data_IF_976561481932
#
_entry.id   IF_976561481932
#
_cell.length_a   1.000
_cell.length_b   1.000
_cell.length_c   1.000
_cell.angle_alpha   90.00
_cell.angle_beta   90.00
_cell.angle_gamma   90.00
#
_symmetry.space_group_name_H-M   'P 1'
#
loop_
_entity.id
_entity.type
_entity.pdbx_description
1 polymer ?
#
# COMPACT_ATOMS: atom_id res chain seq x y z
N UNK A 1 -20.52 14.89 13.82
CA UNK A 1 -19.13 15.70 13.36
C UNK A 1 -19.53 15.47 11.85
N UNK A 2 -19.58 16.58 11.23
CA UNK A 2 -19.34 16.22 9.21
C UNK A 2 -18.07 15.74 9.20
N UNK A 3 -17.94 14.21 8.30
CA UNK A 3 -16.69 14.44 7.68
C UNK A 3 -16.58 14.95 6.25
N UNK A 4 -15.46 15.46 5.69
CA UNK A 4 -14.92 16.20 4.64
C UNK A 4 -13.72 15.04 3.29
N UNK A 5 -14.32 14.70 2.52
CA UNK A 5 -13.56 13.87 1.32
C UNK A 5 -13.43 15.15 0.13
N UNK A 6 -12.21 15.83 0.30
CA UNK A 6 -11.59 16.47 -0.45
C UNK A 6 -10.30 16.22 -1.66
N UNK A 7 -10.65 15.74 -2.22
CA UNK A 7 -9.15 15.00 -3.43
C UNK A 7 -9.36 15.97 -5.01
N UNK A 8 -8.74 15.95 -5.63
CA UNK A 8 -8.86 16.26 -7.18
C UNK A 8 -9.21 15.17 -8.03
N UNK A 9 -9.42 15.02 -9.03
CA UNK A 9 -10.16 14.48 -10.21
C UNK A 9 -9.62 13.29 -10.20
N UNK A 10 -10.38 11.98 -10.31
CA UNK A 10 -10.38 10.82 -10.28
C UNK A 10 -9.16 10.11 -8.78
N UNK A 11 -9.30 10.68 -8.10
CA UNK A 11 -8.69 10.22 -6.72
C UNK A 11 -9.95 9.64 -5.82
N UNK A 12 -10.36 8.86 -6.33
CA UNK A 12 -11.01 7.81 -5.50
C UNK A 12 -12.17 8.32 -4.50
N UNK A 13 -12.82 9.59 -4.20
CA UNK A 13 -13.26 9.75 -3.65
C UNK A 13 -14.92 9.35 -3.58
N UNK A 14 -15.36 9.02 -4.83
CA UNK A 14 -16.93 7.88 -4.79
C UNK A 14 -16.72 6.63 -4.43
N UNK A 15 -15.51 6.00 -4.16
CA UNK A 15 -15.00 5.18 -3.99
C UNK A 15 -14.52 5.01 -1.95
N UNK A 16 -14.39 6.44 -1.79
CA UNK A 16 -14.05 6.73 -0.21
C UNK A 16 -16.19 6.76 0.32
N UNK A 17 -16.62 7.36 -0.16
CA UNK A 17 -18.20 7.27 -0.16
C UNK A 17 -18.99 5.65 -0.45
N UNK A 18 -18.21 5.07 -0.97
CA UNK A 18 -18.62 3.85 -1.10
C UNK A 18 -18.02 2.44 0.26
N UNK A 19 -16.73 2.80 0.75
CA UNK A 19 -16.48 2.59 1.76
C UNK A 19 -16.91 3.20 3.42
N UNK A 20 -16.88 4.31 3.06
CA UNK A 20 -17.79 4.71 4.27
C UNK A 20 -18.83 4.07 4.37
N UNK A 21 -20.20 4.24 3.70
CA UNK A 21 -20.96 3.56 3.29
C UNK A 21 -21.63 1.92 4.12
N UNK A 22 -20.59 1.58 3.24
CA UNK A 22 -20.31 0.23 3.62
C UNK A 22 -19.78 -0.20 5.36
N UNK A 23 -19.18 1.06 5.85
CA UNK A 23 -18.18 0.67 7.15
C UNK A 23 -19.78 0.97 8.13
N UNK A 24 -20.30 2.14 8.02
CA UNK A 24 -21.15 2.33 8.63
C UNK A 24 -23.03 2.61 8.55
N UNK A 25 -23.23 1.68 7.14
CA UNK A 25 -24.58 1.75 6.76
C UNK A 25 -25.13 3.00 6.22
N UNK A 26 -24.96 3.95 6.30
CA UNK A 26 -25.23 5.45 6.02
C UNK A 26 -25.76 5.02 3.92
N UNK A 27 -26.51 6.23 4.33
CA UNK A 27 -26.91 6.66 2.77
C UNK A 27 -26.58 7.06 1.95
N UNK A 28 -26.48 7.22 0.63
CA UNK A 28 -25.69 7.59 -0.10
C UNK A 28 -26.61 8.70 -0.78
N UNK A 29 -26.40 9.73 -1.25
CA UNK A 29 -27.35 10.37 -2.36
C UNK A 29 -26.15 11.18 -3.33
N UNK A 30 -26.83 11.03 -4.66
CA UNK A 30 -26.06 11.19 -5.69
C UNK A 30 -26.78 12.44 -6.32
N UNK A 31 -25.85 12.91 -7.78
CA UNK A 31 -26.87 14.05 -8.18
C UNK A 31 -28.46 13.58 -8.84
N UNK A 32 -28.38 12.42 -9.59
CA UNK A 32 -29.30 11.69 -10.24
C UNK A 32 -29.42 10.10 -10.29
N UNK A 33 -30.40 9.81 -11.11
CA UNK A 33 -30.36 8.38 -10.83
C UNK A 33 -29.26 7.92 -11.87
N UNK A 34 -28.94 8.35 -12.63
CA UNK A 34 -27.86 7.19 -13.50
C UNK A 34 -26.58 6.98 -12.41
N UNK A 35 -26.10 7.99 -12.21
CA UNK A 35 -25.21 8.50 -11.11
C UNK A 35 -25.30 7.22 -9.63
N UNK A 36 -26.79 7.22 -9.12
CA UNK A 36 -27.10 6.56 -8.42
C UNK A 36 -27.34 4.94 -8.76
N UNK A 37 -27.41 4.64 -9.99
CA UNK A 37 -26.92 3.23 -10.69
C UNK A 37 -25.67 3.17 -10.26
N UNK A 38 -24.50 3.74 -11.10
CA UNK A 38 -23.20 3.71 -11.40
C UNK A 38 -22.56 2.97 -9.78
N UNK A 39 -22.70 4.52 -9.00
CA UNK A 39 -22.01 4.35 -7.40
C UNK A 39 -22.79 2.78 -7.06
N UNK A 40 -23.72 2.31 -7.40
CA UNK A 40 -24.38 0.76 -6.90
C UNK A 40 -23.80 -0.13 -7.45
N UNK A 41 -23.07 -0.11 -8.97
CA UNK A 41 -22.39 -1.17 -9.68
C UNK A 41 -21.12 -0.74 -9.65
N UNK A 42 -20.54 -0.14 -8.96
CA UNK A 42 -18.95 -0.09 -8.84
C UNK A 42 -19.05 -0.78 -7.07
N UNK A 43 -19.93 -0.62 -6.30
CA UNK A 43 -19.99 -0.62 -5.07
C UNK A 43 -19.78 -2.37 -5.24
N UNK A 44 -20.77 -2.84 -6.19
CA UNK A 44 -20.57 -4.63 -6.63
C UNK A 44 -19.62 -4.98 -7.10
N UNK A 45 -18.92 -4.27 -8.04
CA UNK A 45 -17.55 -4.65 -8.38
C UNK A 45 -16.56 -4.89 -7.20
N UNK A 46 -16.69 -3.85 -6.83
CA UNK A 46 -15.78 -4.00 -5.27
C UNK A 46 -16.12 -4.88 -4.52
N UNK A 47 -17.22 -6.00 -4.60
CA UNK A 47 -17.25 -6.89 -3.63
C UNK A 47 -17.90 -5.71 -2.28
N UNK A 48 -18.20 -4.69 -2.19
CA UNK A 48 -18.96 -3.81 -0.79
C UNK A 48 -20.96 -4.44 -1.40
N UNK A 49 -21.36 -4.04 0.06
CA UNK A 49 -22.24 -3.97 0.13
C UNK A 49 -22.96 -2.70 0.58
N UNK A 50 -23.74 -2.30 0.26
CA UNK A 50 -24.20 -1.04 0.65
C UNK A 50 -25.99 -0.77 0.24
N UNK A 51 -26.39 0.43 1.15
CA UNK A 51 -27.44 0.52 0.82
C UNK A 51 -28.24 1.12 -0.47
N UNK A 52 -29.04 0.88 -1.00
CA UNK A 52 -29.55 1.25 -2.80
C UNK A 52 -28.95 2.96 -2.67
N UNK A 53 -27.91 3.60 -3.65
CA UNK A 53 -27.92 4.89 -3.37
C UNK A 53 -29.19 5.73 -3.67
N UNK A 54 -29.35 7.17 -3.24
CA UNK A 54 -30.46 7.63 -4.15
C UNK A 54 -29.88 8.98 -4.45
N UNK A 55 -30.95 9.45 -6.06
CA UNK A 55 -30.71 10.45 -6.28
C UNK A 55 -31.81 11.43 -5.50
N UNK A 56 -30.94 12.80 -5.88
CA UNK A 56 -31.53 13.85 -5.24
C UNK A 56 -32.88 14.30 -5.86
N UNK A 57 -33.04 14.15 -6.94
CA UNK A 57 -34.12 13.90 -7.59
C UNK A 57 -35.65 13.12 -7.50
N UNK A 58 -35.28 12.46 -6.62
CA UNK A 58 -36.43 11.47 -5.84
C UNK A 58 -37.48 12.20 -4.81
N UNK A 59 -38.94 11.87 -5.80
CA UNK A 59 -39.97 12.70 -4.92
C UNK A 59 -40.03 12.18 -3.30
N UNK A 60 -39.76 10.92 -2.90
CA UNK A 60 -39.70 10.60 -1.72
C UNK A 60 -38.18 10.79 -0.91
N UNK A 61 -37.52 11.37 -1.44
CA UNK A 61 -36.08 12.06 -0.53
C UNK A 61 -36.39 12.60 0.20
N UNK A 62 -37.25 13.19 1.24
CA UNK A 62 -37.50 13.82 2.24
C UNK A 62 -38.04 13.02 3.24
N UNK A 63 -38.97 12.11 3.00
CA UNK A 63 -39.59 11.01 3.84
C UNK A 63 -38.00 9.96 4.12
N UNK A 64 -37.54 9.97 2.97
CA UNK A 64 -36.22 8.42 3.48
C UNK A 64 -35.53 9.26 4.27
N UNK A 65 -34.97 10.62 3.94
CA UNK A 65 -33.98 11.32 4.79
C UNK A 65 -34.54 11.10 6.15
N UNK A 66 -35.97 11.76 6.21
CA UNK A 66 -36.82 12.00 7.79
C UNK A 66 -36.68 9.85 8.77
N UNK A 67 -36.93 9.05 8.09
CA UNK A 67 -36.30 8.47 8.15
C UNK A 67 -35.54 7.21 8.91
N UNK A 68 -34.43 7.48 7.75
CA UNK A 68 -32.77 7.62 8.15
C UNK A 68 -32.35 8.49 9.57
N UNK A 69 -32.65 9.38 9.57
CA UNK A 69 -32.48 10.61 10.83
C UNK A 69 -33.37 10.10 12.08
N UNK A 70 -34.53 9.47 11.66
CA UNK A 70 -35.39 8.24 13.25
C UNK A 70 -34.33 7.37 13.37
N UNK A 71 -33.89 6.52 13.15
CA UNK A 71 -33.02 5.20 12.87
C UNK A 71 -31.64 5.42 13.09
N UNK A 72 -31.10 6.89 13.57
CA UNK A 72 -29.79 6.94 13.51
C UNK A 72 -29.07 6.62 11.90
N UNK A 73 -29.49 6.38 11.59
CA UNK A 73 -28.31 6.30 9.83
C UNK A 73 -27.95 8.06 9.29
N UNK A 74 -26.54 8.11 8.80
CA UNK A 74 -26.54 8.84 8.44
C UNK A 74 -26.44 9.16 6.90
N UNK A 75 -26.27 10.46 6.18
CA UNK A 75 -26.09 10.29 4.86
C UNK A 75 -24.82 10.69 4.32
N UNK A 76 -23.90 10.41 3.19
CA UNK A 76 -23.21 10.01 2.53
C UNK A 76 -23.35 11.40 0.69
N UNK A 77 -22.87 12.35 0.58
CA UNK A 77 -23.16 13.30 -0.36
C UNK A 77 -22.06 12.69 -1.52
N UNK A 78 -22.52 12.13 -2.81
CA UNK A 78 -21.74 11.76 -3.65
C UNK A 78 -21.56 13.10 -4.28
N UNK A 79 -20.39 13.78 -4.78
CA UNK A 79 -20.25 14.97 -5.74
C UNK A 79 -20.69 15.85 -5.00
N UNK A 80 -20.31 16.73 -3.96
CA UNK A 80 -21.41 17.41 -3.58
C UNK A 80 -21.66 18.83 -4.36
N UNK A 81 -20.93 19.28 -5.61
CA UNK A 81 -20.89 20.22 -5.61
C UNK A 81 -22.31 20.16 -7.46
N UNK A 82 -21.84 18.64 -8.00
CA UNK A 82 -22.94 18.20 -8.57
C UNK A 82 -24.23 17.91 -8.39
N UNK A 83 -24.28 17.48 -6.98
CA UNK A 83 -26.31 17.51 -6.21
C UNK A 83 -26.43 18.92 -5.85
N UNK A 84 -25.62 19.70 -5.47
CA UNK A 84 -25.85 21.31 -5.30
C UNK A 84 -26.43 21.88 -6.79
N UNK A 85 -25.57 21.74 -7.44
CA UNK A 85 -25.91 22.14 -9.09
C UNK A 85 -27.56 21.58 -9.40
N UNK A 86 -27.64 20.27 -9.16
CA UNK A 86 -29.15 19.41 -9.79
C UNK A 86 -30.01 19.93 -8.74
N UNK A 87 -30.17 20.00 -7.48
CA UNK A 87 -31.05 20.82 -6.66
C UNK A 87 -31.22 21.86 -6.84
N UNK A 88 -30.60 22.77 -7.39
CA UNK A 88 -30.85 24.51 -7.03
C UNK A 88 -30.88 25.05 -8.73
N UNK A 89 -30.23 24.24 -9.72
CA UNK A 89 -30.99 24.36 -11.04
C UNK A 89 -30.10 25.38 -11.67
N UNK A 90 -28.65 26.08 -10.84
CA UNK A 90 -27.72 27.19 -11.42
C UNK A 90 -26.54 26.54 -11.05
N UNK A 91 -25.32 27.31 -11.82
CA UNK A 91 -24.13 26.97 -11.50
C UNK A 91 -23.22 27.26 -10.26
N UNK A 92 -22.66 26.50 -9.32
CA UNK A 92 -21.92 26.75 -8.09
C UNK A 92 -20.44 26.63 -8.48
N UNK A 93 -20.59 28.08 -8.09
CA UNK A 93 -19.13 28.89 -8.03
C UNK A 93 -18.42 29.02 -6.81
N UNK A 94 -18.64 28.36 -5.45
CA UNK A 94 -18.08 28.19 -4.38
C UNK A 94 -18.68 27.60 -3.71
N UNK A 95 -18.22 26.46 -2.46
CA UNK A 95 -19.21 25.73 -1.38
C UNK A 95 -18.39 25.85 -0.44
N UNK A 96 -18.44 26.69 0.40
CA UNK A 96 -17.67 26.54 1.91
C UNK A 96 -18.05 25.77 2.98
N UNK A 97 -17.38 25.13 3.61
CA UNK A 97 -17.73 24.27 5.37
C UNK A 97 -17.18 24.99 6.42
N UNK A 98 -18.21 24.52 7.55
CA UNK A 98 -17.66 24.88 8.72
C UNK A 98 -17.19 23.51 9.66
N UNK A 99 -16.27 22.59 8.81
CA UNK A 99 -15.81 21.17 9.45
C UNK A 99 -14.12 21.44 10.31
N UNK A 100 -13.81 21.46 11.31
CA UNK A 100 -12.87 21.03 11.80
C UNK A 100 -12.10 19.94 11.44
N UNK A 101 -12.75 19.40 10.49
CA UNK A 101 -12.06 18.00 9.94
C UNK A 101 -12.25 18.20 8.63
N UNK A 102 -11.75 19.20 7.88
CA UNK A 102 -11.06 18.89 6.65
C UNK A 102 -10.32 18.19 6.43
N UNK A 103 -10.31 17.21 6.35
CA UNK A 103 -9.52 16.29 5.72
C UNK A 103 -8.40 16.46 4.57
N UNK A 104 -7.62 17.93 4.69
CA UNK A 104 -6.75 17.68 3.28
C UNK A 104 -5.48 16.22 3.49
N UNK A 105 -5.86 15.68 2.18
CA UNK A 105 -5.33 14.69 2.07
C UNK A 105 -3.55 14.56 2.20
N UNK A 106 -2.90 16.17 2.41
CA UNK A 106 -1.37 16.04 2.82
C UNK A 106 -1.17 15.36 4.17
N UNK A 107 -1.67 15.57 5.02
CA UNK A 107 -1.22 14.59 6.31
C UNK A 107 -1.66 13.16 6.06
N UNK A 108 -2.34 13.10 5.99
CA UNK A 108 -2.51 11.09 6.22
C UNK A 108 -1.29 10.05 5.31
N UNK A 109 -1.64 10.93 3.84
CA UNK A 109 -0.47 10.36 3.20
C UNK A 109 0.43 10.38 3.31
N UNK A 110 1.19 11.60 3.36
CA UNK A 110 2.44 12.34 3.89
C UNK A 110 2.94 11.04 4.60
N UNK A 111 2.08 11.03 6.20
CA UNK A 111 2.37 10.02 7.06
C UNK A 111 2.75 8.82 6.68
N UNK A 112 2.06 7.89 6.02
CA UNK A 112 1.86 6.71 5.60
C UNK A 112 3.55 7.14 4.54
N UNK A 113 4.14 7.79 3.60
CA UNK A 113 5.01 7.38 2.77
C UNK A 113 5.66 7.74 3.30
N UNK A 114 5.86 8.91 4.62
CA UNK A 114 6.89 8.64 5.24
C UNK A 114 7.61 7.50 6.09
N UNK A 115 6.65 6.92 6.92
CA UNK A 115 6.79 5.83 7.31
C UNK A 115 7.02 4.27 6.23
N UNK A 116 6.37 4.74 5.06
CA UNK A 116 6.95 3.70 4.55
C UNK A 116 8.17 3.99 3.80
N UNK A 117 8.88 5.48 3.25
CA UNK A 117 10.24 5.62 3.27
C UNK A 117 11.23 5.14 4.51
N UNK A 118 10.96 5.13 5.68
CA UNK A 118 11.86 4.70 6.38
C UNK A 118 11.90 3.24 6.60
N UNK A 119 11.08 2.11 6.36
CA UNK A 119 10.69 0.86 5.93
C UNK A 119 11.55 0.55 4.70
N UNK A 120 11.87 1.50 3.90
CA UNK A 120 12.55 1.47 2.92
C UNK A 120 14.09 1.36 2.62
N UNK A 121 14.29 2.75 3.72
CA UNK A 121 16.14 2.59 3.95
C UNK A 121 16.04 1.89 4.77
N UNK A 122 15.28 1.12 5.94
CA UNK A 122 15.89 0.16 6.64
C UNK A 122 15.75 -1.18 5.80
N UNK A 123 15.58 -1.20 5.32
CA UNK A 123 15.84 -2.72 4.07
C UNK A 123 16.78 -2.25 2.99
N UNK A 124 17.26 -1.29 2.31
CA UNK A 124 18.49 -1.11 1.97
C UNK A 124 19.76 -0.91 2.73
N UNK A 125 19.63 -0.51 3.98
CA UNK A 125 20.66 -0.38 4.95
C UNK A 125 20.95 -1.96 5.10
N UNK A 126 20.25 -3.21 5.58
CA UNK A 126 20.37 -4.73 5.81
C UNK A 126 20.73 -5.09 4.56
N UNK A 127 20.33 -5.09 3.41
CA UNK A 127 20.99 -5.18 2.51
C UNK A 127 21.74 -4.94 1.89
N UNK A 128 22.84 -3.75 2.40
CA UNK A 128 24.27 -3.54 2.29
C UNK A 128 25.37 -3.82 2.85
N UNK A 129 24.57 -4.07 4.57
CA UNK A 129 25.17 -5.16 5.34
C UNK A 129 25.76 -6.40 4.97
N UNK A 130 24.36 -7.40 4.70
CA UNK A 130 24.69 -8.47 3.98
C UNK A 130 25.75 -8.54 3.16
N UNK A 131 25.70 -7.60 2.52
CA UNK A 131 26.51 -7.79 1.19
C UNK A 131 27.91 -7.68 1.26
N UNK A 132 28.24 -6.58 2.59
CA UNK A 132 29.16 -6.62 3.17
C UNK A 132 29.67 -8.05 3.63
N UNK A 133 28.97 -8.81 4.82
CA UNK A 133 29.23 -9.93 4.48
C UNK A 133 29.88 -11.38 4.07
N UNK A 134 28.56 -10.77 2.75
CA UNK A 134 28.98 -11.45 1.52
C UNK A 134 30.37 -11.96 0.95
N UNK A 135 30.93 -10.45 1.18
CA UNK A 135 32.34 -10.11 -0.01
C UNK A 135 33.31 -10.07 1.12
N UNK A 136 33.25 -10.12 2.42
CA UNK A 136 34.03 -10.75 3.12
C UNK A 136 34.03 -12.08 3.90
N UNK A 137 33.25 -13.05 3.30
CA UNK A 137 33.50 -14.18 3.42
C UNK A 137 33.42 -14.94 2.40
N UNK A 138 33.54 -14.16 0.58
CA UNK A 138 34.18 -14.45 -0.27
C UNK A 138 35.97 -14.58 -0.06
N UNK A 139 36.20 -13.86 0.70
CA UNK A 139 38.00 -13.18 0.52
C UNK A 139 38.55 -14.59 1.58
N UNK A 140 37.50 -14.82 2.56
CA UNK A 140 37.81 -15.58 3.62
C UNK A 140 38.10 -17.19 2.85
N UNK A 141 36.75 -17.72 1.77
CA UNK A 141 36.87 -18.69 1.37
C UNK A 141 38.32 -18.91 0.73
N UNK A 142 38.80 -17.18 -0.38
CA UNK A 142 39.70 -17.52 -1.21
C UNK A 142 41.19 -17.96 -0.52
N UNK A 143 41.19 -17.06 0.61
CA UNK A 143 42.20 -17.45 1.81
C UNK A 143 42.30 -18.75 1.83
N UNK A 144 41.24 -19.54 2.47
CA UNK A 144 41.14 -20.74 3.11
C UNK A 144 41.57 -21.93 1.89
N UNK A 145 41.14 -21.55 0.30
CA UNK A 145 41.48 -22.37 -0.54
C UNK A 145 42.61 -22.26 -0.98
N UNK A 146 43.84 -21.28 -0.58
CA UNK A 146 45.20 -20.88 -1.30
C UNK A 146 46.01 -22.03 0.28
N UNK A 147 45.94 -21.76 1.25
CA UNK A 147 46.19 -22.48 2.50
C UNK A 147 45.53 -23.58 1.84
N UNK A 148 45.01 -24.41 2.07
CA UNK A 148 44.42 -25.62 1.70
C UNK A 148 45.16 -26.18 0.22
N UNK A 149 45.99 -25.50 -0.48
CA UNK A 149 46.44 -25.92 -1.50
C UNK A 149 48.03 -26.00 -1.50
N UNK A 150 48.23 -25.22 -0.43
CA UNK A 150 49.70 -25.07 0.17
C UNK A 150 49.72 -26.25 0.60
N UNK A 151 48.83 -26.74 1.56
CA UNK A 151 48.82 -28.04 2.56
C UNK A 151 48.95 -29.13 1.57
N UNK A 152 48.65 -29.23 0.97
CA UNK A 152 48.33 -30.45 -0.19
C UNK A 152 49.67 -30.54 -0.81
N UNK A 153 50.41 -29.45 -1.34
CA UNK A 153 51.41 -29.33 -2.43
C UNK A 153 52.73 -29.82 -1.38
N UNK A 154 52.53 -29.39 0.03
CA UNK A 154 53.71 -29.77 1.42
C UNK A 154 53.46 -31.41 1.54
N UNK A 155 52.25 -31.74 1.49
CA UNK A 155 52.05 -33.40 1.69
C UNK A 155 52.80 -33.95 0.52
N UNK A 156 52.37 -33.69 -1.02
CA UNK A 156 53.27 -33.84 -1.93
C UNK A 156 54.58 -34.15 -2.12
N UNK A 157 55.35 -33.32 -1.75
CA UNK A 157 56.90 -33.17 -1.75
C UNK A 157 57.57 -33.82 -0.46
N UNK A 158 56.55 -33.80 0.82
CA UNK A 158 57.05 -34.69 1.71
C UNK A 158 57.15 -36.00 1.17
N UNK A 159 55.71 -36.58 0.76
CA UNK A 159 55.83 -37.83 0.11
C UNK A 159 56.32 -38.31 -0.89
N UNK A 160 57.06 -37.51 -1.86
CA UNK A 160 57.93 -37.61 -2.88
C UNK A 160 59.46 -37.92 -2.29
N UNK A 161 60.07 -36.67 -1.45
CA UNK A 161 60.91 -37.00 -0.42
C UNK A 161 61.42 -38.36 0.16
N UNK A 162 60.23 -38.89 0.79
CA UNK A 162 60.43 -39.98 1.25
C UNK A 162 60.58 -41.20 -0.07
N UNK A 163 59.78 -41.25 -0.87
CA UNK A 163 59.96 -41.89 -2.07
C UNK A 163 61.47 -42.18 -2.27
N UNK A 164 61.89 -41.05 -2.85
CA UNK A 164 63.35 -40.79 -3.32
C UNK A 164 64.42 -41.47 -2.10
N UNK A 165 64.72 -41.27 -0.94
CA UNK A 165 64.99 -41.61 0.01
C UNK A 165 65.00 -43.21 0.13
N UNK A 166 63.44 -43.85 0.25
CA UNK A 166 63.61 -45.45 -0.21
C UNK A 166 64.40 -46.16 -1.50
N UNK A 167 64.00 -45.98 -2.44
CA UNK A 167 64.88 -45.65 -3.49
C UNK A 167 66.13 -45.72 -3.49
N UNK A 168 66.92 -44.53 -3.05
CA UNK A 168 68.42 -44.56 -2.55
C UNK A 168 68.54 -45.86 -1.68
N UNK A 169 68.03 -46.37 -0.45
CA UNK A 169 68.08 -47.26 0.54
C UNK A 169 68.20 -48.47 -0.48
N UNK A 170 67.18 -48.85 -1.16
CA UNK A 170 67.26 -50.05 -1.93
C UNK A 170 68.17 -49.78 -3.01
N UNK A 171 68.98 -48.72 -3.84
CA UNK A 171 70.09 -49.13 -4.47
C UNK A 171 71.47 -49.11 -3.81
N UNK A 172 71.30 -48.80 -2.55
CA UNK A 172 72.55 -49.27 -2.00
C UNK A 172 72.72 -50.50 -1.40
N UNK A 173 71.72 -51.41 -1.51
CA UNK A 173 72.37 -52.86 -0.90
C UNK A 173 72.46 -53.45 -2.04
#
# INVERSE_FOLDING_TARGET
MTKIIGFGRCFGKTTMAILESHATGNQIICANNKMAKAVFQQAEQLGYTIPHPISINNRNLKEVTSNLNRAGLGVVVDDVEMVLRAFLGCQIDTITFDSSNVISSEDRYAEEITELKKELAACYREKEEDQAIIETLKDKCVDLMLENADYVWDEIARETAKQRANTRKWRAK
#
